data_IF_654110900775
#
_entry.id   IF_654110900775
#
_cell.length_a   1.000
_cell.length_b   1.000
_cell.length_c   1.000
_cell.angle_alpha   90.00
_cell.angle_beta   90.00
_cell.angle_gamma   90.00
#
_symmetry.space_group_name_H-M   'P 1'
#
loop_
_entity.id
_entity.type
_entity.pdbx_description
1 polymer ?
#
# COMPACT_ATOMS: atom_id res chain seq x y z
N UNK A 1 -33.16 -23.28 -34.72
CA UNK A 1 -32.25 -22.54 -35.07
C UNK A 1 -31.56 -21.04 -34.97
N UNK A 2 -32.21 -20.43 -35.82
CA UNK A 2 -32.11 -18.48 -35.33
C UNK A 2 -32.00 -17.99 -33.86
N UNK A 3 -33.07 -18.57 -33.31
CA UNK A 3 -32.75 -17.62 -31.70
C UNK A 3 -32.22 -18.64 -30.80
N UNK A 4 -30.89 -19.31 -31.22
CA UNK A 4 -29.52 -20.07 -30.49
C UNK A 4 -28.87 -18.89 -30.78
N UNK A 5 -29.08 -18.67 -32.47
CA UNK A 5 -27.74 -18.00 -32.74
C UNK A 5 -27.62 -16.19 -32.14
N UNK A 6 -29.11 -16.21 -31.75
CA UNK A 6 -29.18 -14.57 -31.12
C UNK A 6 -28.80 -14.63 -29.98
N UNK A 7 -28.92 -15.90 -29.01
CA UNK A 7 -29.15 -16.11 -27.75
C UNK A 7 -27.47 -15.92 -27.36
N UNK A 8 -27.02 -16.34 -28.32
CA UNK A 8 -25.27 -16.62 -28.32
C UNK A 8 -24.17 -15.46 -28.58
N UNK A 9 -25.01 -14.66 -29.48
CA UNK A 9 -24.92 -13.29 -29.40
C UNK A 9 -24.80 -12.37 -28.41
N UNK A 10 -25.65 -12.59 -28.07
CA UNK A 10 -26.42 -11.62 -26.22
C UNK A 10 -25.43 -12.09 -25.29
N UNK A 11 -24.63 -13.32 -25.28
CA UNK A 11 -23.96 -13.87 -24.49
C UNK A 11 -22.69 -13.24 -24.39
N UNK A 12 -22.45 -13.50 -25.43
CA UNK A 12 -20.87 -13.28 -25.74
C UNK A 12 -20.83 -11.32 -25.88
N UNK A 13 -21.25 -10.66 -25.84
CA UNK A 13 -21.61 -9.27 -25.82
C UNK A 13 -21.80 -9.05 -24.39
N UNK A 14 -22.53 -9.37 -23.57
CA UNK A 14 -22.55 -9.88 -22.17
C UNK A 14 -20.69 -10.02 -21.20
N UNK A 15 -20.27 -10.94 -22.22
CA UNK A 15 -18.86 -11.53 -21.64
C UNK A 15 -17.77 -10.60 -22.18
N UNK A 16 -17.98 -9.79 -23.27
CA UNK A 16 -17.34 -8.56 -23.70
C UNK A 16 -16.96 -7.55 -22.82
N UNK A 17 -18.66 -6.76 -22.64
CA UNK A 17 -19.15 -5.99 -21.82
C UNK A 17 -18.67 -6.21 -20.41
N UNK A 18 -18.30 -7.71 -19.90
CA UNK A 18 -18.21 -7.64 -18.02
C UNK A 18 -16.30 -7.81 -18.03
N UNK A 19 -16.09 -8.31 -18.80
CA UNK A 19 -14.20 -8.24 -18.64
C UNK A 19 -13.89 -6.34 -19.42
N UNK A 20 -14.68 -6.12 -20.03
CA UNK A 20 -14.32 -4.49 -20.26
C UNK A 20 -14.67 -3.30 -19.15
N UNK A 21 -15.85 -3.92 -18.33
CA UNK A 21 -16.11 -3.00 -17.05
C UNK A 21 -14.94 -3.58 -16.01
N UNK A 22 -14.50 -4.81 -16.20
CA UNK A 22 -12.96 -5.02 -15.01
C UNK A 22 -12.01 -4.22 -15.41
N UNK A 23 -11.77 -4.17 -16.74
CA UNK A 23 -10.36 -3.26 -17.04
C UNK A 23 -10.52 -2.00 -16.57
N UNK A 24 -12.42 -1.17 -17.02
CA UNK A 24 -11.90 -0.04 -16.20
C UNK A 24 -12.09 0.41 -14.72
N UNK A 25 -12.57 -0.93 -14.00
CA UNK A 25 -12.49 -1.01 -12.57
C UNK A 25 -10.68 -1.26 -11.83
N UNK A 26 -10.29 -1.89 -12.60
CA UNK A 26 -8.66 -2.05 -12.63
C UNK A 26 -8.06 -0.96 -12.81
N UNK A 27 -8.41 0.13 -13.87
CA UNK A 27 -7.87 1.59 -14.19
C UNK A 27 -8.29 2.40 -13.44
N UNK A 28 -9.29 2.57 -12.61
CA UNK A 28 -9.47 3.66 -11.30
C UNK A 28 -8.92 3.20 -9.80
N UNK A 29 -8.59 1.74 -9.68
CA UNK A 29 -7.50 1.29 -9.16
C UNK A 29 -6.18 1.36 -8.92
N UNK A 30 -5.36 1.62 -10.36
CA UNK A 30 -4.10 2.02 -10.11
C UNK A 30 -4.15 3.27 -10.41
N UNK A 31 -5.04 3.89 -11.00
CA UNK A 31 -4.77 5.72 -10.86
C UNK A 31 -5.27 6.16 -9.16
N UNK A 32 -5.87 5.05 -8.24
CA UNK A 32 -6.01 5.57 -6.97
C UNK A 32 -4.26 5.35 -6.33
N UNK A 33 -3.68 4.16 -6.71
CA UNK A 33 -2.69 3.89 -6.21
C UNK A 33 -1.83 4.88 -6.90
N UNK A 34 -1.56 5.18 -7.87
CA UNK A 34 -0.49 6.17 -8.76
C UNK A 34 -0.42 7.42 -7.86
N UNK A 35 -1.95 7.48 -7.44
CA UNK A 35 -2.00 9.23 -6.74
C UNK A 35 -1.14 8.96 -5.38
N UNK A 36 -1.67 7.78 -4.73
CA UNK A 36 -0.99 7.55 -3.26
C UNK A 36 0.85 7.44 -3.37
N UNK A 37 1.07 6.97 -4.25
CA UNK A 37 2.65 6.93 -4.51
C UNK A 37 3.09 8.27 -5.14
N UNK A 38 2.41 9.55 -5.83
CA UNK A 38 2.71 10.97 -5.63
C UNK A 38 2.66 11.80 -4.46
N UNK A 39 1.90 11.22 -3.67
CA UNK A 39 1.67 11.68 -2.77
C UNK A 39 2.81 11.17 -1.41
N UNK A 40 4.12 10.34 -1.84
CA UNK A 40 4.68 10.12 -1.22
C UNK A 40 6.36 9.79 -1.37
N UNK A 41 6.69 10.30 -3.10
CA UNK A 41 7.68 10.37 -3.97
C UNK A 41 8.35 11.90 -2.84
N UNK A 42 8.48 13.00 -2.17
CA UNK A 42 8.88 13.26 -1.95
C UNK A 42 9.93 13.06 -0.60
N UNK A 43 9.20 11.89 -0.22
CA UNK A 43 9.80 11.19 1.08
C UNK A 43 10.74 10.36 0.35
N UNK A 44 11.02 9.80 -0.61
CA UNK A 44 11.28 8.76 -1.38
C UNK A 44 12.66 9.55 -2.14
N UNK A 45 12.71 10.60 -2.21
CA UNK A 45 13.74 11.73 -2.38
C UNK A 45 14.50 12.06 -1.51
N UNK A 46 13.97 12.50 -0.52
CA UNK A 46 14.52 12.81 0.37
C UNK A 46 15.25 11.70 0.85
N UNK A 47 14.80 10.55 1.21
CA UNK A 47 15.71 9.35 1.73
C UNK A 47 16.77 8.57 0.31
N UNK A 48 16.29 8.96 -0.52
CA UNK A 48 17.82 9.43 -1.67
C UNK A 48 18.85 9.98 -1.80
N UNK A 49 18.38 11.28 -1.13
CA UNK A 49 19.80 11.68 -0.51
C UNK A 49 19.91 11.66 0.54
N UNK A 50 19.70 11.03 1.12
CA UNK A 50 20.33 11.31 2.97
C UNK A 50 19.93 12.55 3.76
N UNK A 51 18.88 12.76 3.51
CA UNK A 51 18.76 13.72 4.40
C UNK A 51 17.57 13.63 4.85
N UNK A 52 17.41 14.36 6.26
CA UNK A 52 16.21 15.02 6.49
C UNK A 52 15.12 14.29 6.45
N UNK A 53 14.49 13.53 6.47
CA UNK A 53 12.84 13.12 6.49
C UNK A 53 11.91 14.49 6.69
N UNK A 54 11.40 15.14 6.49
CA UNK A 54 10.47 16.56 6.74
C UNK A 54 9.12 15.54 6.76
N UNK A 55 8.69 14.75 7.13
CA UNK A 55 7.32 13.80 7.94
C UNK A 55 7.08 13.76 9.25
N UNK A 56 6.18 14.29 9.93
CA UNK A 56 5.96 13.96 11.30
C UNK A 56 5.26 12.63 10.82
N UNK A 57 5.12 12.22 13.20
CA UNK A 57 4.61 10.88 13.29
C UNK A 57 3.25 10.68 12.68
N UNK A 58 2.03 12.03 12.80
CA UNK A 58 0.91 11.99 12.68
C UNK A 58 0.56 11.56 11.02
N UNK A 59 1.94 12.44 10.35
CA UNK A 59 1.96 12.01 9.30
C UNK A 59 1.66 10.72 8.31
N UNK A 60 3.08 10.49 8.88
CA UNK A 60 2.82 8.88 8.82
C UNK A 60 1.97 8.34 9.28
N UNK A 61 1.22 7.88 10.51
CA UNK A 61 0.58 7.27 10.60
C UNK A 61 -0.76 7.44 9.92
N UNK A 62 -1.03 8.94 8.88
CA UNK A 62 -2.33 8.86 7.92
C UNK A 62 -1.73 8.59 6.70
N UNK A 63 -0.68 8.53 6.13
CA UNK A 63 -0.25 7.75 4.94
C UNK A 63 -0.44 6.40 5.42
N UNK A 64 0.03 5.38 6.26
CA UNK A 64 -0.33 4.34 6.87
C UNK A 64 -1.53 3.84 6.83
N UNK A 65 -2.62 4.55 7.21
CA UNK A 65 -3.95 4.44 7.13
C UNK A 65 -4.63 4.66 5.33
N UNK A 66 -4.42 5.48 5.03
CA UNK A 66 -4.48 5.85 3.63
C UNK A 66 -4.11 4.79 3.07
N UNK A 67 -3.17 4.03 2.99
CA UNK A 67 -2.42 2.65 2.14
C UNK A 67 -3.19 1.74 2.76
N UNK A 68 -3.49 1.11 4.27
CA UNK A 68 -4.12 0.67 4.30
C UNK A 68 -5.77 0.29 3.96
N UNK A 69 -6.31 1.62 3.91
CA UNK A 69 -7.43 1.63 3.07
C UNK A 69 -7.50 1.11 1.71
N UNK A 70 -7.13 1.57 0.95
CA UNK A 70 -6.45 1.81 -0.23
C UNK A 70 -6.08 -0.19 -0.65
N UNK A 71 -5.43 -1.13 0.09
CA UNK A 71 -5.16 -2.25 0.47
C UNK A 71 -6.30 -2.75 0.39
N UNK A 72 -7.51 -2.48 1.42
CA UNK A 72 -8.77 -3.28 1.71
C UNK A 72 -9.53 -3.32 0.60
N UNK A 73 -9.58 -2.13 0.00
CA UNK A 73 -10.42 -2.14 -0.81
C UNK A 73 -10.33 -2.57 -2.72
N UNK A 74 -8.84 -2.92 -2.54
CA UNK A 74 -8.52 -3.41 -3.37
C UNK A 74 -8.55 -5.11 -3.52
N UNK A 75 -8.14 -5.33 -2.07
CA UNK A 75 -8.43 -6.78 -1.66
C UNK A 75 -9.73 -7.38 -1.74
N UNK A 76 -10.65 -6.76 -1.16
CA UNK A 76 -11.85 -7.09 -1.01
C UNK A 76 -12.74 -7.42 -2.29
N UNK A 77 -12.15 -6.70 -3.43
CA UNK A 77 -12.58 -6.26 -4.79
C UNK A 77 -11.67 -7.71 -5.84
N UNK A 78 -10.21 -8.61 -5.13
CA UNK A 78 -9.67 -9.33 -5.69
C UNK A 78 -10.07 -10.52 -6.28
N UNK A 79 -11.39 -11.13 -5.26
CA UNK A 79 -12.40 -12.21 -5.39
C UNK A 79 -12.91 -11.52 -6.93
N UNK A 80 -13.39 -10.50 -7.29
CA UNK A 80 -13.74 -10.29 -8.61
C UNK A 80 -12.88 -9.96 -9.97
N UNK A 81 -11.62 -10.67 -9.42
CA UNK A 81 -10.64 -10.74 -11.02
C UNK A 81 -10.59 -12.15 -11.35
N UNK A 82 -11.13 -13.09 -10.00
CA UNK A 82 -10.92 -14.27 -10.76
C UNK A 82 -12.38 -14.42 -11.73
N UNK A 83 -12.49 -15.73 -12.39
CA UNK A 83 -13.46 -16.20 -13.28
C UNK A 83 -14.91 -16.59 -12.70
N UNK A 84 -15.87 -15.37 -13.14
CA UNK A 84 -17.00 -15.20 -12.43
C UNK A 84 -17.99 -16.42 -12.26
N UNK A 85 -18.53 -16.86 -11.20
CA UNK A 85 -19.29 -17.97 -10.89
C UNK A 85 -20.13 -18.80 -11.82
N UNK A 86 -20.60 -17.33 -12.66
CA UNK A 86 -21.52 -17.82 -13.71
C UNK A 86 -21.24 -18.26 -15.62
N UNK A 87 -19.85 -18.02 -15.52
CA UNK A 87 -19.49 -18.93 -16.24
C UNK A 87 -18.85 -20.39 -16.00
N UNK A 88 -18.71 -21.13 -14.94
CA UNK A 88 -18.53 -22.52 -14.50
C UNK A 88 -19.43 -23.43 -15.70
N UNK A 89 -20.68 -23.21 -15.65
CA UNK A 89 -21.71 -23.87 -17.16
C UNK A 89 -21.35 -23.80 -18.38
N UNK A 90 -20.10 -22.45 -18.35
CA UNK A 90 -20.40 -22.11 -19.87
C UNK A 90 -19.11 -21.87 -20.36
N UNK A 91 -18.60 -23.27 -20.44
CA UNK A 91 -17.05 -23.39 -21.75
C UNK A 91 -16.98 -22.39 -22.76
N UNK A 92 -18.00 -22.29 -23.04
CA UNK A 92 -17.34 -21.50 -24.54
C UNK A 92 -17.16 -19.82 -24.14
N UNK A 93 -18.00 -19.32 -22.79
CA UNK A 93 -18.04 -17.55 -22.60
C UNK A 93 -17.02 -17.60 -21.82
N UNK A 94 -16.52 -18.95 -20.99
CA UNK A 94 -15.47 -18.85 -20.01
C UNK A 94 -14.28 -18.66 -20.98
N UNK A 95 -13.94 -19.39 -21.76
CA UNK A 95 -12.86 -18.97 -22.71
C UNK A 95 -12.67 -17.48 -23.05
N UNK A 96 -14.01 -17.32 -24.16
CA UNK A 96 -13.73 -16.03 -24.20
C UNK A 96 -13.37 -14.71 -23.15
N UNK A 97 -14.26 -15.08 -22.18
CA UNK A 97 -14.06 -13.99 -20.94
C UNK A 97 -12.04 -14.25 -20.30
N UNK A 98 -11.82 -15.71 -20.56
CA UNK A 98 -10.56 -15.64 -20.42
C UNK A 98 -9.49 -14.87 -21.68
N UNK A 99 -9.70 -15.12 -22.90
CA UNK A 99 -9.12 -14.49 -24.13
C UNK A 99 -9.06 -12.83 -24.20
N UNK A 100 -10.52 -12.08 -23.30
CA UNK A 100 -10.82 -10.67 -23.56
C UNK A 100 -9.59 -10.19 -21.82
N UNK A 101 -9.70 -11.21 -21.13
CA UNK A 101 -8.50 -11.21 -19.96
C UNK A 101 -6.88 -10.72 -20.00
N UNK A 102 -6.97 -12.06 -21.10
CA UNK A 102 -5.14 -11.96 -21.72
C UNK A 102 -5.06 -10.44 -22.45
N UNK A 103 -6.12 -10.24 -23.39
CA UNK A 103 -6.04 -9.38 -24.40
C UNK A 103 -6.23 -7.96 -23.84
N UNK A 104 -6.72 -7.62 -22.85
CA UNK A 104 -6.84 -6.56 -21.79
C UNK A 104 -5.76 -6.55 -20.58
N UNK A 105 -4.62 -7.18 -20.83
CA UNK A 105 -3.62 -7.48 -19.81
C UNK A 105 -4.27 -7.72 -18.58
N UNK A 106 -5.24 -8.17 -18.02
CA UNK A 106 -6.34 -7.42 -16.42
C UNK A 106 -4.97 -8.53 -15.36
N UNK A 107 -4.36 -10.08 -15.44
CA UNK A 107 -3.80 -10.54 -14.93
C UNK A 107 -2.28 -9.84 -14.75
N UNK A 108 -1.79 -9.48 -15.66
CA UNK A 108 0.06 -8.66 -15.73
C UNK A 108 -0.46 -7.18 -15.07
N UNK A 109 -1.38 -6.94 -14.79
CA UNK A 109 -2.27 -5.14 -14.58
C UNK A 109 -2.08 -5.53 -13.41
N UNK A 110 -2.71 -6.52 -12.82
CA UNK A 110 -3.35 -6.48 -11.35
C UNK A 110 -1.96 -7.27 -10.88
N UNK A 111 -1.07 -8.06 -11.08
CA UNK A 111 0.04 -8.39 -10.77
C UNK A 111 1.35 -6.56 -10.15
N UNK A 112 1.18 -5.93 -11.55
CA UNK A 112 2.01 -4.96 -11.54
C UNK A 112 2.04 -4.17 -10.11
N UNK A 113 0.02 -3.99 -10.02
CA UNK A 113 -0.39 -3.23 -8.98
C UNK A 113 0.13 -3.65 -7.56
N UNK A 114 -0.09 -5.03 -7.34
CA UNK A 114 0.29 -6.05 -6.60
C UNK A 114 1.45 -5.16 -6.00
N UNK A 115 2.48 -5.62 -6.83
CA UNK A 115 3.95 -5.23 -6.51
C UNK A 115 4.14 -3.64 -6.18
N UNK A 116 3.49 -2.81 -7.01
CA UNK A 116 3.51 -1.18 -6.03
C UNK A 116 3.06 -1.52 -4.80
N UNK A 117 1.71 -1.77 -4.27
CA UNK A 117 1.16 -1.50 -3.51
C UNK A 117 1.80 -2.11 -2.37
N UNK A 118 2.59 -3.46 -2.74
CA UNK A 118 3.46 -4.06 -1.77
C UNK A 118 4.79 -2.88 -1.50
N UNK A 119 5.86 -2.71 -2.32
CA UNK A 119 6.54 -2.13 -1.82
C UNK A 119 6.28 -0.65 -1.24
N UNK A 120 4.84 0.50 -1.23
CA UNK A 120 4.73 1.21 -0.52
C UNK A 120 4.32 1.17 0.97
N UNK A 121 4.12 -0.38 0.90
CA UNK A 121 4.35 -0.80 2.16
C UNK A 121 5.15 -0.45 3.21
N UNK A 122 5.94 -1.46 2.68
CA UNK A 122 7.29 -1.69 2.82
C UNK A 122 7.82 -0.21 3.05
N UNK A 123 7.94 0.80 2.30
CA UNK A 123 8.85 2.28 2.68
C UNK A 123 7.95 2.24 3.72
N UNK A 124 6.20 2.42 4.09
CA UNK A 124 5.79 3.32 5.58
C UNK A 124 6.04 2.49 6.71
N UNK A 125 6.50 1.19 6.68
CA UNK A 125 6.94 0.68 7.88
C UNK A 125 7.96 1.08 7.94
N UNK A 126 9.16 0.94 7.03
CA UNK A 126 10.27 1.79 7.39
C UNK A 126 10.54 3.06 7.75
N UNK A 127 9.85 3.95 7.57
CA UNK A 127 9.60 5.33 8.02
C UNK A 127 8.46 5.35 9.47
N UNK A 128 7.95 4.39 9.68
CA UNK A 128 7.32 4.43 10.75
C UNK A 128 8.61 3.70 11.97
N UNK A 129 9.08 2.53 11.30
CA UNK A 129 10.44 2.54 12.33
C UNK A 129 11.47 3.22 12.72
N UNK A 130 11.93 4.28 11.47
CA UNK A 130 12.56 5.07 11.61
C UNK A 130 12.53 6.57 12.85
N UNK A 131 11.25 6.48 12.43
CA UNK A 131 10.93 7.65 13.37
C UNK A 131 10.30 7.23 15.05
N UNK A 132 10.41 5.55 15.37
CA UNK A 132 10.43 5.09 16.37
C UNK A 132 11.83 5.16 17.11
N UNK A 133 12.67 5.08 16.72
CA UNK A 133 14.04 4.79 16.67
C UNK A 133 14.40 6.27 17.36
N UNK A 134 14.18 7.55 16.82
CA UNK A 134 14.16 8.68 17.65
C UNK A 134 13.56 9.33 18.86
N UNK A 135 12.24 8.04 19.12
CA UNK A 135 11.83 8.97 20.60
C UNK A 135 12.80 7.64 21.83
N UNK A 136 13.51 6.50 21.09
CA UNK A 136 14.03 5.76 22.08
C UNK A 136 15.46 6.40 22.04
N UNK A 137 16.14 7.15 21.28
CA UNK A 137 17.38 8.00 21.36
C UNK A 137 17.50 9.18 22.54
N UNK A 138 16.13 9.53 22.38
CA UNK A 138 15.74 10.56 23.72
C UNK A 138 15.55 10.43 24.53
N UNK A 139 14.80 9.40 24.97
CA UNK A 139 15.07 9.08 26.38
C UNK A 139 16.26 8.07 26.79
N UNK A 140 17.17 7.78 25.87
CA UNK A 140 18.46 7.60 26.05
C UNK A 140 19.13 8.67 27.30
N UNK A 141 18.87 9.62 26.30
CA UNK A 141 19.92 10.98 26.29
C UNK A 141 19.28 11.84 27.50
N UNK A 142 17.61 11.40 27.91
CA UNK A 142 17.48 12.01 28.94
C UNK A 142 17.73 11.25 30.19
N UNK A 143 17.75 9.90 30.22
CA UNK A 143 18.42 9.29 31.40
C UNK A 143 20.36 9.80 31.67
N UNK A 144 21.16 9.67 31.15
CA UNK A 144 22.35 10.06 30.61
C UNK A 144 22.62 11.49 31.64
N UNK A 145 21.54 12.10 31.12
CA UNK A 145 21.89 13.65 31.40
C UNK A 145 21.39 13.40 33.25
N UNK A 146 20.10 13.01 33.82
CA UNK A 146 19.57 12.72 34.89
C UNK A 146 20.55 12.11 36.21
N UNK A 147 21.90 10.89 35.53
CA UNK A 147 22.50 10.49 35.67
C UNK A 147 23.75 11.38 36.10
N UNK A 148 24.30 12.10 34.94
CA UNK A 148 24.94 13.18 35.50
C UNK A 148 24.50 14.28 36.42
N UNK A 149 23.10 14.96 36.66
CA UNK A 149 22.90 15.57 37.61
C UNK A 149 23.07 15.24 39.12
N UNK A 150 22.68 13.96 39.13
CA UNK A 150 23.17 13.57 40.32
C UNK A 150 24.48 13.22 41.22
N UNK A 151 25.14 12.53 39.61
CA UNK A 151 26.67 12.63 40.44
C UNK A 151 27.28 13.57 40.70
N UNK A 152 27.12 15.28 40.05
CA UNK A 152 27.28 16.04 39.88
C UNK A 152 27.00 16.54 41.33
N UNK A 153 25.74 16.54 42.05
CA UNK A 153 25.30 16.88 43.35
C UNK A 153 26.19 16.25 44.32
N UNK A 154 26.54 14.72 43.90
CA UNK A 154 27.02 13.93 44.86
C UNK A 154 28.55 14.17 45.37
N UNK A 155 28.84 14.85 44.04
CA UNK A 155 30.56 14.97 44.12
C UNK A 155 31.12 16.47 44.74
N UNK A 156 29.37 17.18 44.55
CA UNK A 156 29.72 18.36 45.13
C UNK A 156 29.57 18.53 46.61
N UNK A 157 28.19 17.57 47.16
CA UNK A 157 28.36 17.44 48.69
C UNK A 157 29.58 16.80 49.41
N UNK A 158 29.96 15.91 48.66
CA UNK A 158 31.42 15.39 49.23
C UNK A 158 32.34 16.51 49.45
N UNK A 159 32.53 17.25 48.47
CA UNK A 159 33.62 18.41 48.49
C UNK A 159 33.01 19.26 49.64
N UNK A 160 31.73 19.72 49.75
CA UNK A 160 31.80 20.82 50.74
C UNK A 160 31.53 19.56 52.35
N UNK A 161 31.48 18.37 52.51
CA UNK A 161 32.11 17.66 53.42
C UNK A 161 33.34 17.68 53.78
N UNK A 162 34.03 17.93 53.10
CA UNK A 162 36.09 17.66 53.16
C UNK A 162 36.46 18.77 53.49
N UNK A 163 35.88 20.17 52.72
CA UNK A 163 36.54 21.18 52.98
C UNK A 163 36.13 21.79 54.00
#
# INVERSE_FOLDING_TARGET
MFLSDDAQSGLDKYTFSNALALSVKLGIWEASLDNYVDSIEYITDDLKKGIKINISQEDVLRKTGELFALRHHINLSSDLLDTPDFYWDHEQQEALYQQMCSYLSINRRTRVMNEKLNHCVELVELLSSHLSDRHHVRLEWMIIMLIMVEVVFEVLHYIDRFS
#
